data_IF_733878987986
#
_entry.id   IF_733878987986
#
_cell.length_a   1.000
_cell.length_b   1.000
_cell.length_c   1.000
_cell.angle_alpha   90.00
_cell.angle_beta   90.00
_cell.angle_gamma   90.00
#
_symmetry.space_group_name_H-M   'P 1'
#
loop_
_entity.id
_entity.type
_entity.pdbx_description
1 polymer ?
#
# COMPACT_ATOMS: atom_id res chain seq x y z
N UNK A 1 -16.64 5.09 13.00
CA UNK A 1 -15.32 5.57 12.85
C UNK A 1 -15.10 5.86 11.18
N UNK A 2 -14.50 6.91 10.97
CA UNK A 2 -14.26 7.45 9.75
C UNK A 2 -12.80 7.43 9.20
N UNK A 3 -12.45 7.08 7.81
CA UNK A 3 -11.33 6.73 7.68
C UNK A 3 -10.30 7.05 8.11
N UNK A 4 -9.95 8.38 8.77
CA UNK A 4 -8.91 8.89 9.47
C UNK A 4 -8.36 8.14 10.73
N UNK A 5 -9.66 8.11 11.45
CA UNK A 5 -9.68 7.47 12.83
C UNK A 5 -9.60 6.03 12.69
N UNK A 6 -9.97 5.39 12.10
CA UNK A 6 -9.22 4.23 11.30
C UNK A 6 -7.83 3.69 11.14
N UNK A 7 -7.35 4.80 10.54
CA UNK A 7 -6.05 4.78 9.68
C UNK A 7 -4.81 4.81 10.84
N UNK A 8 -5.34 6.16 12.24
CA UNK A 8 -5.16 6.16 13.27
C UNK A 8 -4.68 5.32 14.32
N UNK A 9 -5.64 4.51 14.90
CA UNK A 9 -6.10 3.06 15.10
C UNK A 9 -5.01 1.85 14.88
N UNK A 10 -4.89 1.70 12.96
CA UNK A 10 -4.33 0.80 13.30
C UNK A 10 -3.36 0.87 12.09
N UNK A 11 -2.25 2.05 12.36
CA UNK A 11 -1.16 2.32 11.88
C UNK A 11 -0.11 1.47 12.22
N UNK A 12 -0.20 0.78 13.08
CA UNK A 12 0.86 0.05 14.15
C UNK A 12 0.66 -1.87 13.22
N UNK A 13 -0.95 -1.72 12.62
CA UNK A 13 -0.92 -3.41 11.94
C UNK A 13 0.03 -4.01 11.93
N UNK A 14 0.25 -5.49 11.58
CA UNK A 14 1.47 -5.80 11.28
C UNK A 14 1.32 -6.16 9.45
N UNK A 15 0.07 -6.35 9.16
CA UNK A 15 -0.30 -6.68 7.35
C UNK A 15 -1.71 -5.78 7.41
N UNK A 16 -2.28 -4.88 6.61
CA UNK A 16 -3.83 -4.86 6.12
C UNK A 16 -4.04 -6.12 4.82
N UNK A 17 -5.11 -6.53 4.37
CA UNK A 17 -5.62 -7.19 3.37
C UNK A 17 -6.26 -6.11 2.25
N UNK A 18 -5.30 -6.46 1.32
CA UNK A 18 -5.24 -5.43 -0.07
C UNK A 18 -6.65 -6.67 -1.11
N UNK A 19 -7.81 -6.18 -1.37
CA UNK A 19 -8.45 -6.85 -2.42
C UNK A 19 -9.07 -6.01 -3.62
N UNK A 20 -8.13 -6.69 -4.51
CA UNK A 20 -8.47 -5.75 -6.06
C UNK A 20 -9.13 -7.14 -6.89
N UNK A 21 -9.32 -6.50 -8.22
CA UNK A 21 -10.20 -7.50 -9.12
C UNK A 21 -9.24 -7.93 -10.16
N UNK A 22 -9.85 -9.47 -10.37
CA UNK A 22 -8.90 -9.72 -10.90
C UNK A 22 -9.14 -9.23 -12.47
N UNK A 23 -7.69 -9.19 -12.86
CA UNK A 23 -8.23 -8.25 -14.22
C UNK A 23 -8.60 -9.18 -15.35
N UNK A 24 -8.38 -10.85 -15.56
CA UNK A 24 -9.06 -11.91 -15.97
C UNK A 24 -10.14 -12.33 -15.35
N UNK A 25 -10.44 -12.34 -14.83
CA UNK A 25 -11.97 -13.28 -14.43
C UNK A 25 -12.86 -12.27 -13.20
N UNK A 26 -12.46 -10.61 -12.98
CA UNK A 26 -13.24 -9.96 -12.59
C UNK A 26 -13.50 -10.31 -11.59
N UNK A 27 -12.84 -11.48 -10.45
CA UNK A 27 -13.24 -11.75 -9.10
C UNK A 27 -12.29 -11.00 -8.65
N UNK A 28 -12.52 -11.04 -7.01
CA UNK A 28 -11.95 -10.33 -5.60
C UNK A 28 -10.87 -11.34 -6.10
N UNK A 29 -9.70 -10.66 -5.64
CA UNK A 29 -8.33 -11.22 -5.38
C UNK A 29 -7.82 -10.66 -3.69
N UNK A 30 -7.82 -11.22 -3.06
CA UNK A 30 -6.97 -10.29 -1.74
C UNK A 30 -5.96 -11.42 -1.30
N UNK A 31 -5.03 -10.45 -1.16
CA UNK A 31 -3.57 -10.50 -0.64
C UNK A 31 -3.12 -10.01 1.14
N UNK A 32 -2.55 -10.49 1.71
CA UNK A 32 -2.04 -10.01 3.20
C UNK A 32 -0.49 -8.82 2.40
N UNK A 33 -0.32 -7.69 2.86
CA UNK A 33 0.36 -6.61 2.67
C UNK A 33 1.02 -5.70 3.49
N UNK A 34 2.22 -5.69 3.76
CA UNK A 34 2.60 -4.62 4.40
C UNK A 34 2.23 -3.53 3.90
N UNK A 35 1.80 -2.73 5.14
CA UNK A 35 1.46 -0.83 4.76
C UNK A 35 2.09 -0.18 5.54
N UNK A 36 1.97 1.09 5.08
CA UNK A 36 2.79 1.96 6.21
C UNK A 36 1.31 3.43 5.51
N UNK A 37 1.10 4.34 6.27
CA UNK A 37 0.13 5.52 6.26
C UNK A 37 0.52 6.43 7.14
N UNK A 38 0.07 7.85 6.43
CA UNK A 38 0.53 9.06 6.82
C UNK A 38 -0.55 9.76 7.46
N UNK A 39 -1.82 8.33 7.90
CA UNK A 39 -2.65 9.19 8.26
C UNK A 39 -4.16 9.96 7.25
N UNK A 40 -3.74 9.44 5.79
CA UNK A 40 -5.01 10.14 5.35
C UNK A 40 -4.61 8.51 4.16
N UNK A 41 -3.64 8.50 3.76
CA UNK A 41 -3.22 7.19 2.87
C UNK A 41 -2.66 6.31 2.91
N UNK A 42 -2.81 5.11 2.18
CA UNK A 42 -2.10 3.64 2.99
C UNK A 42 -1.15 3.91 1.35
N UNK A 43 0.17 3.35 2.00
CA UNK A 43 1.42 3.14 1.43
C UNK A 43 1.93 2.02 1.34
N UNK A 44 2.30 1.38 -0.20
CA UNK A 44 2.65 -0.09 -0.27
C UNK A 44 3.54 0.00 -1.39
N UNK A 45 5.03 -1.19 -1.12
CA UNK A 45 5.43 -1.51 -1.78
C UNK A 45 5.93 -2.98 -2.49
N UNK A 46 5.67 -3.13 -3.97
CA UNK A 46 5.70 -3.93 -4.63
C UNK A 46 6.94 -4.89 -4.97
N UNK A 47 7.81 -5.61 -4.15
CA UNK A 47 8.60 -6.48 -4.39
C UNK A 47 8.93 -7.07 -5.96
N UNK A 48 7.99 -7.00 -6.71
CA UNK A 48 7.81 -7.84 -7.96
C UNK A 48 7.78 -6.86 -8.79
N UNK A 49 7.33 -5.18 -8.23
CA UNK A 49 7.33 -4.57 -9.30
C UNK A 49 5.87 -4.32 -10.24
N UNK A 50 6.30 -4.58 -11.39
CA UNK A 50 4.86 -4.23 -12.63
C UNK A 50 4.69 -5.68 -12.98
N UNK A 51 5.35 -6.89 -12.45
CA UNK A 51 5.06 -8.31 -12.51
C UNK A 51 4.47 -8.52 -11.64
N UNK A 52 3.86 -7.78 -10.03
CA UNK A 52 3.03 -8.75 -8.89
C UNK A 52 1.91 -8.49 -9.30
N UNK A 53 1.28 -9.83 -9.51
CA UNK A 53 -0.33 -9.76 -10.36
C UNK A 53 -1.33 -8.80 -9.41
N UNK A 54 -1.00 -8.45 -8.11
CA UNK A 54 -1.98 -7.36 -7.57
C UNK A 54 -2.00 -5.93 -8.52
N UNK A 55 -0.57 -5.70 -8.64
CA UNK A 55 -0.01 -4.49 -9.29
C UNK A 55 -0.77 -4.62 -10.44
N UNK A 56 -0.48 -5.34 -11.20
CA UNK A 56 -1.25 -5.54 -12.69
C UNK A 56 -2.81 -5.48 -12.47
N UNK A 57 -3.43 -6.19 -11.66
CA UNK A 57 -4.82 -5.84 -11.34
C UNK A 57 -5.13 -4.64 -10.88
N UNK A 58 -4.79 -3.65 -10.20
CA UNK A 58 -4.90 -2.37 -9.87
C UNK A 58 -4.71 -1.56 -10.81
N UNK A 59 -3.96 -1.73 -12.10
CA UNK A 59 -3.64 -1.22 -13.42
C UNK A 59 -4.61 -1.28 -14.34
N UNK A 60 -5.05 -2.42 -13.96
CA UNK A 60 -6.36 -1.92 -14.82
C UNK A 60 -7.67 -1.72 -14.09
N UNK A 61 -7.86 -2.03 -13.33
CA UNK A 61 -9.18 -2.04 -12.71
C UNK A 61 -8.63 -1.73 -11.40
N UNK A 62 -8.45 0.09 -10.64
CA UNK A 62 -7.90 1.02 -9.75
C UNK A 62 -8.74 0.74 -8.53
N UNK A 63 -9.91 0.58 -8.88
CA UNK A 63 -10.74 0.42 -7.13
C UNK A 63 -9.91 -1.11 -6.49
N UNK A 64 -10.22 -0.51 -5.13
CA UNK A 64 -9.37 -1.63 -4.63
C UNK A 64 -10.13 -1.14 -2.92
N UNK A 65 -9.83 -2.33 -2.11
CA UNK A 65 -10.49 -2.58 -0.78
C UNK A 65 -9.83 -2.93 -0.12
N UNK A 66 -9.23 -1.77 1.29
CA UNK A 66 -8.17 -2.83 2.03
C UNK A 66 -9.48 -2.68 3.56
N UNK A 67 -8.91 -3.71 4.30
CA UNK A 67 -9.77 -4.59 5.37
C UNK A 67 -8.10 -4.49 6.03
N UNK A 68 -8.30 -3.23 7.16
CA UNK A 68 -7.00 -3.44 8.42
C UNK A 68 -8.22 -3.00 9.69
N UNK A 69 -7.88 -4.24 10.89
CA UNK A 69 -8.40 -3.60 12.23
C UNK A 69 -10.21 -4.36 11.66
N UNK A 70 -10.29 -5.53 11.24
CA UNK A 70 -11.86 -5.43 11.07
C UNK A 70 -12.98 -4.40 10.08
N UNK A 71 -11.69 -3.19 9.98
CA UNK A 71 -12.99 -2.42 9.23
C UNK A 71 -12.33 -2.55 7.68
N UNK A 72 -13.49 -2.38 6.34
CA UNK A 72 -12.98 -2.53 5.23
C UNK A 72 -13.70 -0.81 4.19
N UNK A 73 -11.99 -0.49 4.18
CA UNK A 73 -12.40 1.03 3.42
C UNK A 73 -11.95 0.87 2.10
N UNK A 74 -12.78 1.58 1.02
CA UNK A 74 -13.19 1.72 0.08
C UNK A 74 -11.91 2.53 -0.71
N UNK A 75 -11.31 2.49 -1.66
CA UNK A 75 -10.42 2.92 -2.31
C UNK A 75 -9.94 3.49 -3.37
N UNK A 76 -8.93 3.89 -3.81
CA UNK A 76 -8.35 3.59 -5.42
C UNK A 76 -6.45 3.51 -5.48
N UNK A 77 -6.30 2.72 -5.90
CA UNK A 77 -4.71 2.30 -6.09
C UNK A 77 -4.60 2.47 -7.08
N UNK A 78 -2.95 3.03 -7.11
CA UNK A 78 -2.00 3.54 -8.58
C UNK A 78 -0.67 3.35 -7.80
N UNK A 79 0.07 3.43 -9.00
CA UNK A 79 1.79 3.33 -8.83
C UNK A 79 2.36 4.94 -8.87
N UNK A 80 2.57 5.17 -8.08
CA UNK A 80 3.48 6.38 -7.67
C UNK A 80 4.97 6.65 -7.80
N UNK A 81 5.38 5.69 -8.84
CA UNK A 81 6.80 5.92 -9.18
C UNK A 81 7.08 7.11 -10.20
N UNK A 82 8.46 7.58 -9.60
CA UNK A 82 8.29 8.74 -10.38
C UNK A 82 7.47 10.40 -9.89
N UNK A 83 6.60 10.17 -9.12
CA UNK A 83 5.70 10.80 -8.70
C UNK A 83 6.24 11.49 -6.70
N UNK A 84 5.73 13.07 -6.64
CA UNK A 84 6.11 13.65 -5.69
C UNK A 84 6.25 12.83 -4.41
N UNK A 85 5.25 11.40 -4.11
CA UNK A 85 4.98 10.66 -2.66
C UNK A 85 5.74 9.77 -2.85
N UNK A 86 6.47 9.27 -3.70
CA UNK A 86 7.31 8.09 -3.79
C UNK A 86 8.50 7.87 -2.74
N UNK A 87 9.02 8.73 -2.69
CA UNK A 87 10.01 8.39 -1.25
C UNK A 87 9.21 8.67 -0.03
N UNK A 88 8.24 9.40 0.45
CA UNK A 88 7.35 9.16 1.21
C UNK A 88 7.31 7.57 1.76
N UNK A 89 6.77 7.23 0.11
CA UNK A 89 6.08 5.98 0.76
C UNK A 89 7.29 4.80 1.07
N UNK A 90 8.51 4.85 0.98
CA UNK A 90 9.61 4.21 0.86
C UNK A 90 9.82 4.67 1.98
N UNK A 91 10.01 5.38 2.73
CA UNK A 91 10.54 6.08 3.72
C UNK A 91 9.23 5.31 5.12
N UNK A 92 7.99 5.75 5.21
CA UNK A 92 7.09 5.28 5.94
C UNK A 92 7.22 4.04 6.19
N UNK A 93 7.31 2.93 4.92
CA UNK A 93 7.45 1.35 4.73
C UNK A 93 8.56 0.84 6.00
N UNK A 94 9.96 1.36 5.45
CA UNK A 94 10.93 1.20 5.66
C UNK A 94 11.10 1.49 7.10
N UNK A 95 10.63 2.34 7.62
CA UNK A 95 10.37 3.25 9.14
C UNK A 95 10.08 1.98 9.95
N UNK A 96 8.33 1.44 9.41
CA UNK A 96 7.58 0.28 9.95
C UNK A 96 8.62 -0.89 10.26
N UNK A 97 8.69 -1.12 9.15
CA UNK A 97 9.14 -2.76 9.00
C UNK A 97 10.38 -2.89 8.96
N UNK A 98 11.65 -1.90 9.10
CA UNK A 98 12.81 -1.79 8.95
C UNK A 98 13.78 -1.23 9.60
N UNK A 99 13.06 -0.33 10.89
CA UNK A 99 13.85 0.28 11.74
C UNK A 99 14.74 1.46 11.00
N UNK A 100 14.42 1.94 9.76
CA UNK A 100 14.58 3.10 8.85
C UNK A 100 14.83 4.57 9.81
N UNK A 101 15.86 4.94 9.39
CA UNK A 101 15.87 6.32 9.88
C UNK A 101 16.42 7.64 9.24
N UNK A 102 15.77 8.74 9.57
CA UNK A 102 16.37 9.28 9.03
C UNK A 102 18.32 9.74 9.08
N UNK A 103 18.50 10.14 7.69
CA UNK A 103 20.06 10.12 7.58
C UNK A 103 20.53 8.26 7.25
N UNK A 104 19.81 7.41 7.20
CA UNK A 104 20.31 5.70 6.83
C UNK A 104 19.77 5.86 5.59
N UNK A 105 20.56 4.66 4.69
CA UNK A 105 20.56 4.10 3.39
C UNK A 105 19.26 3.44 3.69
N UNK A 106 18.51 3.39 2.24
CA UNK A 106 16.90 2.43 2.56
C UNK A 106 17.83 0.79 1.94
N UNK A 107 17.03 -0.15 2.67
CA UNK A 107 17.16 -1.12 2.16
C UNK A 107 17.29 -1.41 0.56
N UNK A 108 18.03 -2.75 -0.15
CA UNK A 108 17.77 -2.73 -1.42
C UNK A 108 16.33 -2.95 -2.26
N UNK A 109 15.85 -3.87 -0.70
CA UNK A 109 14.18 -3.99 -1.08
C UNK A 109 13.24 -2.70 -1.10
N UNK A 110 13.39 -1.43 -0.21
CA UNK A 110 12.52 -0.47 0.01
C UNK A 110 13.05 0.57 -1.10
N UNK A 111 14.26 0.27 -1.51
CA UNK A 111 14.73 1.40 -2.78
C UNK A 111 14.52 1.10 -4.14
N UNK A 112 14.18 -0.50 -4.31
CA UNK A 112 14.29 -0.86 -5.68
C UNK A 112 12.59 -1.39 -5.85
N UNK A 113 12.09 -1.57 -4.47
CA UNK A 113 10.34 -1.58 -4.89
C UNK A 113 9.29 -0.55 -5.47
N UNK A 114 7.89 -1.63 -6.06
CA UNK A 114 7.18 -0.43 -6.66
C UNK A 114 6.86 0.25 -5.67
N UNK A 115 6.61 1.96 -5.75
CA UNK A 115 5.39 2.48 -4.61
C UNK A 115 4.22 2.36 -4.91
N UNK A 116 3.09 2.02 -3.77
CA UNK A 116 2.43 2.12 -4.37
C UNK A 116 1.16 2.85 -3.32
N UNK A 117 0.18 3.95 -3.84
CA UNK A 117 -0.50 4.49 -3.09
C UNK A 117 -2.21 4.06 -3.10
N UNK A 118 -2.68 3.83 -2.01
CA UNK A 118 -4.26 3.68 -2.02
C UNK A 118 -5.00 5.28 -1.40
N UNK A 119 -5.61 5.91 -2.39
CA UNK A 119 -6.30 6.77 -1.51
C UNK A 119 -7.94 6.36 -1.21
N UNK A 120 -8.49 6.93 -0.12
CA UNK A 120 -9.79 6.16 0.01
C UNK A 120 -10.94 7.45 -0.31
N UNK A 121 -11.82 7.00 -0.59
CA UNK A 121 -12.98 7.59 -0.86
C UNK A 121 -13.53 8.44 0.32
#
# INVERSE_FOLDING_TARGET
MNVAETLAEHAGDSVCHLQTTGRTTGRPRTIEIWFATDGERIYMLAGGRHQAHWVRNLNVDPSVRVRVGGRTLSGTGRVIEGEEREELARHLVAAKYQHWSEGRPLSAWAAGSLPVEVAFD
#
